data_IF_256740054538
#
_entry.id   IF_256740054538
#
_cell.length_a   1.000
_cell.length_b   1.000
_cell.length_c   1.000
_cell.angle_alpha   90.00
_cell.angle_beta   90.00
_cell.angle_gamma   90.00
#
_symmetry.space_group_name_H-M   'P 1'
#
loop_
_entity.id
_entity.type
_entity.pdbx_description
1 polymer ?
#
# COMPACT_ATOMS: atom_id res chain seq x y z
N UNK A 1 -0.12 -7.35 8.18
CA UNK A 1 0.44 -6.01 7.93
C UNK A 1 -1.09 -4.95 8.50
N UNK A 2 -1.96 -5.12 8.27
CA UNK A 2 -3.11 -4.39 8.64
C UNK A 2 -2.91 -4.34 10.16
N UNK A 3 -2.80 -4.81 11.01
CA UNK A 3 -2.96 -4.55 12.51
C UNK A 3 -1.47 -4.35 12.91
N UNK A 4 -0.23 -4.71 12.18
CA UNK A 4 0.93 -4.24 12.74
C UNK A 4 1.07 -2.40 12.07
N UNK A 5 0.15 -2.03 11.06
CA UNK A 5 -0.19 -0.80 10.56
C UNK A 5 -1.20 -0.23 11.48
N UNK A 6 -1.58 -0.47 12.51
CA UNK A 6 -2.46 0.28 13.76
C UNK A 6 -4.04 0.34 13.27
N UNK A 7 -4.32 -0.72 12.11
CA UNK A 7 -5.99 -0.77 11.68
C UNK A 7 -6.31 0.03 11.15
N UNK A 8 -6.15 0.99 10.87
CA UNK A 8 -6.75 2.71 10.51
C UNK A 8 -6.28 3.10 8.84
N UNK A 9 -5.20 2.38 8.98
CA UNK A 9 -4.25 3.27 7.25
C UNK A 9 -5.41 2.83 6.64
N UNK A 10 -6.10 3.78 5.95
CA UNK A 10 -7.21 3.93 4.55
C UNK A 10 -6.41 4.10 3.00
N UNK A 11 -5.23 4.72 3.00
CA UNK A 11 -4.70 5.76 2.30
C UNK A 11 -2.84 5.08 2.28
N UNK A 12 -2.37 4.62 1.09
CA UNK A 12 -0.71 4.44 1.09
C UNK A 12 -0.23 4.85 0.14
N UNK A 13 0.10 5.94 -0.08
CA UNK A 13 1.07 6.81 -1.11
C UNK A 13 1.98 6.10 -1.09
N UNK A 14 2.80 6.04 -2.19
CA UNK A 14 4.11 5.40 -2.88
C UNK A 14 4.85 6.61 -3.92
N UNK A 15 5.73 6.85 -3.46
CA UNK A 15 6.62 7.64 -4.54
C UNK A 15 8.26 7.59 -4.42
N UNK A 16 9.00 7.66 -5.16
CA UNK A 16 10.42 8.01 -5.21
C UNK A 16 11.13 6.72 -5.68
N UNK A 17 10.41 5.68 -5.77
CA UNK A 17 10.82 4.53 -6.90
C UNK A 17 9.54 3.81 -7.55
N UNK A 18 9.78 3.50 -8.81
CA UNK A 18 8.13 2.81 -9.70
C UNK A 18 8.65 1.31 -8.66
N UNK A 19 6.83 0.77 -7.64
CA UNK A 19 6.72 -0.29 -7.18
C UNK A 19 6.23 -1.00 -8.24
N UNK A 20 6.58 -2.55 -8.68
CA UNK A 20 6.34 -3.37 -9.10
C UNK A 20 4.95 -4.02 -9.01
N UNK A 21 3.71 -4.06 -10.12
CA UNK A 21 2.45 -4.57 -9.69
C UNK A 21 2.05 -5.46 -9.24
N UNK A 22 2.60 -6.35 -8.46
CA UNK A 22 2.87 -7.37 -7.44
C UNK A 22 2.71 -7.14 -6.10
N UNK A 23 4.11 -5.96 -5.72
CA UNK A 23 3.96 -5.34 -4.72
C UNK A 23 2.81 -4.49 -4.48
N UNK A 24 2.04 -3.88 -5.45
CA UNK A 24 0.98 -3.10 -5.03
C UNK A 24 -0.06 -3.69 -4.43
N UNK A 25 -0.23 -4.78 -5.45
CA UNK A 25 -1.33 -5.89 -5.04
C UNK A 25 -1.27 -6.51 -3.80
N UNK A 26 -0.33 -6.97 -3.67
CA UNK A 26 0.20 -7.48 -2.07
C UNK A 26 0.22 -6.28 -0.94
N UNK A 27 0.59 -5.29 -1.26
CA UNK A 27 0.07 -4.17 -0.08
C UNK A 27 -1.34 -3.82 -0.04
N UNK A 28 -2.24 -3.85 -1.28
CA UNK A 28 -3.54 -3.55 -1.23
C UNK A 28 -4.45 -4.56 -0.69
N UNK A 29 -4.02 -6.11 -0.44
CA UNK A 29 -4.53 -6.81 -0.50
C UNK A 29 -4.47 -6.95 1.55
N UNK A 30 -3.40 -7.06 1.34
CA UNK A 30 -2.86 -7.08 3.42
C UNK A 30 -3.18 -6.18 3.92
N UNK A 31 -2.89 -4.96 3.58
CA UNK A 31 -3.41 -3.69 4.22
C UNK A 31 -4.85 -3.12 4.26
N UNK A 32 -5.40 -3.78 3.00
CA UNK A 32 -7.03 -3.34 2.64
C UNK A 32 -7.03 -2.13 2.75
N UNK A 33 -6.41 -1.68 2.36
CA UNK A 33 -6.09 -0.08 2.03
C UNK A 33 -6.01 0.64 0.60
N UNK A 34 -5.85 1.64 -0.17
CA UNK A 34 -5.61 1.93 -1.20
C UNK A 34 -4.26 2.21 -1.25
N UNK A 35 -3.87 1.96 -2.44
CA UNK A 35 -2.25 2.28 -2.87
C UNK A 35 -2.13 2.84 -4.18
N UNK A 36 -1.56 3.78 -4.04
CA UNK A 36 -1.69 4.60 -5.03
C UNK A 36 -0.31 5.18 -5.31
N UNK A 37 0.97 5.28 -6.88
CA UNK A 37 1.60 5.63 -6.61
C UNK A 37 1.63 7.35 -7.37
N UNK A 38 2.30 7.64 -6.30
CA UNK A 38 2.65 9.11 -6.68
C UNK A 38 3.70 9.44 -7.07
N UNK A 39 4.07 9.13 -8.40
CA UNK A 39 4.75 10.11 -9.38
C UNK A 39 4.63 11.24 -9.81
#
# INVERSE_FOLDING_TARGET
IKAGMGGRVRLIISGGAPLREEVEEYLRVTSGAFVVQGY
#
